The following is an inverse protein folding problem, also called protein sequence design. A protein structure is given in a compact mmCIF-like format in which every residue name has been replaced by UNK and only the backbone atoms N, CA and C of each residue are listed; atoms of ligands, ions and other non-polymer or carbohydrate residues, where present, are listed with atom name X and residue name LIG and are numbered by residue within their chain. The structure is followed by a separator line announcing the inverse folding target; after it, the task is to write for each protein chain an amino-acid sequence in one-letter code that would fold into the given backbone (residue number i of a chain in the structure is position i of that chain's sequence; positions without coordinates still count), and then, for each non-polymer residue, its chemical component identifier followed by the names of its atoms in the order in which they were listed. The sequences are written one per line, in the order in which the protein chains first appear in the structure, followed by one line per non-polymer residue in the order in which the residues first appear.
data_IF_181133147292
#
_entry.id   IF_181133147292
#
_cell.length_a   1.000
_cell.length_b   1.000
_cell.length_c   1.000
_cell.angle_alpha   90.00
_cell.angle_beta   90.00
_cell.angle_gamma   90.00
#
_symmetry.space_group_name_H-M   'P 1'
#
loop_
_entity.id
_entity.type
_entity.pdbx_description
1 polymer ?
#
# COMPACT_ATOMS: atom_id res chain seq x y z
N UNK A 1 17.72 -6.94 14.04
CA UNK A 1 17.96 -7.98 12.65
C UNK A 1 18.02 -8.82 12.48
N UNK A 2 19.11 -9.94 13.50
CA UNK A 2 18.94 -11.13 13.03
C UNK A 2 17.61 -12.16 13.04
N UNK A 3 17.01 -12.38 13.97
CA UNK A 3 16.33 -13.04 14.56
C UNK A 3 15.09 -12.47 12.89
N UNK A 4 14.88 -11.35 12.79
CA UNK A 4 13.82 -11.01 11.30
C UNK A 4 14.60 -11.65 10.33
N UNK A 5 16.03 -11.52 10.60
CA UNK A 5 16.52 -12.39 9.00
C UNK A 5 16.47 -13.73 8.88
N UNK A 6 16.32 -14.43 9.98
CA UNK A 6 16.34 -16.22 9.92
C UNK A 6 14.80 -16.16 9.85
N UNK A 7 13.51 -15.63 10.45
CA UNK A 7 12.35 -15.58 9.98
C UNK A 7 11.84 -15.19 8.80
N UNK A 8 12.89 -14.07 8.03
CA UNK A 8 12.25 -13.72 6.67
C UNK A 8 12.69 -14.73 5.26
N UNK A 9 14.28 -15.84 6.04
CA UNK A 9 14.62 -17.24 4.90
C UNK A 9 14.12 -18.07 5.21
N UNK A 10 13.09 -18.52 6.19
CA UNK A 10 12.48 -19.47 6.67
C UNK A 10 11.22 -19.08 5.60
N UNK A 11 10.81 -17.50 5.50
CA UNK A 11 9.97 -17.10 4.76
C UNK A 11 9.77 -17.51 3.16
N UNK A 12 10.88 -17.18 2.74
CA UNK A 12 11.49 -17.24 1.34
C UNK A 12 11.74 -18.80 1.08
N UNK A 13 12.09 -19.54 2.28
CA UNK A 13 12.17 -20.78 1.50
C UNK A 13 10.76 -21.66 1.36
N UNK A 14 9.78 -21.39 2.64
CA UNK A 14 8.55 -21.70 2.51
C UNK A 14 7.94 -21.68 1.13
N UNK A 15 8.11 -20.12 0.79
CA UNK A 15 8.00 -19.76 -0.48
C UNK A 15 8.13 -20.03 -1.91
N UNK A 16 9.51 -20.31 -1.97
CA UNK A 16 10.30 -21.13 -3.40
C UNK A 16 9.27 -22.25 -3.43
N UNK A 17 9.30 -23.44 -1.95
CA UNK A 17 9.45 -24.67 -1.81
C UNK A 17 7.79 -24.54 -2.74
N UNK A 18 7.15 -23.84 -1.81
CA UNK A 18 5.77 -23.79 -2.61
C UNK A 18 5.49 -23.88 -3.93
N UNK A 19 6.21 -22.97 -4.83
CA UNK A 19 6.41 -22.56 -6.26
C UNK A 19 6.84 -23.74 -6.90
N UNK A 20 8.08 -24.17 -6.34
CA UNK A 20 8.85 -25.86 -6.68
C UNK A 20 7.50 -26.73 -6.85
N UNK A 21 6.64 -26.74 -6.06
CA UNK A 21 5.68 -28.04 -5.70
C UNK A 21 4.01 -27.88 -6.65
N UNK A 22 4.24 -26.51 -7.39
CA UNK A 22 3.07 -26.35 -8.34
C UNK A 22 2.50 -27.47 -8.75
N UNK A 23 1.19 -27.79 -9.35
CA UNK A 23 0.27 -28.12 -10.54
C UNK A 23 0.70 -27.21 -12.26
N UNK A 24 0.33 -25.98 -11.70
CA UNK A 24 -0.01 -25.47 -13.02
C UNK A 24 2.15 -25.24 -14.03
N UNK A 25 2.30 -25.71 -15.11
CA UNK A 25 3.42 -24.98 -15.21
C UNK A 25 3.68 -23.64 -15.21
N UNK A 26 2.67 -22.77 -15.53
CA UNK A 26 2.85 -20.87 -15.52
C UNK A 26 2.86 -20.85 -14.04
N UNK A 27 3.73 -19.77 -13.42
CA UNK A 27 4.07 -19.22 -12.54
C UNK A 27 2.84 -17.94 -12.25
N UNK A 28 1.97 -17.72 -11.61
CA UNK A 28 0.19 -16.74 -11.50
C UNK A 28 1.32 -15.17 -11.45
N UNK A 29 0.89 -14.21 -12.22
CA UNK A 29 1.68 -12.79 -11.75
C UNK A 29 1.60 -12.39 -10.42
N UNK A 30 0.62 -12.83 -9.90
CA UNK A 30 0.74 -12.44 -7.77
C UNK A 30 1.65 -12.76 -7.35
N UNK A 31 2.50 -14.03 -8.01
CA UNK A 31 4.00 -14.66 -7.34
C UNK A 31 4.85 -14.31 -7.55
N UNK A 32 4.62 -13.29 -8.66
CA UNK A 32 6.19 -12.95 -9.18
C UNK A 32 6.45 -11.30 -8.43
N UNK A 33 4.95 -10.94 -8.18
CA UNK A 33 4.92 -9.66 -6.97
C UNK A 33 5.53 -9.71 -5.53
N UNK A 34 4.82 -11.33 -5.04
CA UNK A 34 5.31 -11.80 -3.82
C UNK A 34 6.79 -12.07 -4.13
N UNK A 35 7.16 -13.02 -4.67
CA UNK A 35 8.95 -13.47 -5.35
C UNK A 35 9.83 -12.27 -5.16
N UNK A 36 9.46 -11.32 -5.50
CA UNK A 36 10.15 -9.75 -6.18
C UNK A 36 10.07 -9.17 -4.17
N UNK A 37 9.01 -8.94 -3.90
CA UNK A 37 9.09 -8.77 -2.27
C UNK A 37 10.10 -9.07 -1.61
N UNK A 38 9.74 -10.42 -1.62
CA UNK A 38 10.72 -11.13 -0.40
C UNK A 38 11.48 -11.24 -0.65
N UNK A 39 12.29 -11.25 -1.57
CA UNK A 39 13.75 -11.47 -2.29
C UNK A 39 14.22 -10.10 -1.93
N UNK A 40 13.70 -8.71 -2.50
CA UNK A 40 13.99 -7.24 -2.25
C UNK A 40 13.80 -6.96 -0.50
N UNK A 41 12.89 -7.29 0.04
CA UNK A 41 13.19 -7.09 1.25
C UNK A 41 14.31 -7.86 2.14
N UNK A 42 14.63 -8.90 1.62
CA UNK A 42 15.42 -9.44 2.61
C UNK A 42 17.33 -8.41 2.23
N UNK A 43 17.54 -8.26 1.08
CA UNK A 43 18.49 -7.68 0.64
C UNK A 43 18.62 -6.38 1.06
N UNK A 44 17.61 -5.52 1.25
CA UNK A 44 17.08 -4.36 2.03
C UNK A 44 17.74 -4.27 3.41
N UNK A 45 16.79 -5.41 3.98
CA UNK A 45 16.72 -5.40 5.61
C UNK A 45 18.37 -5.66 5.90
N UNK A 46 19.34 -6.35 4.95
CA UNK A 46 20.78 -6.99 5.19
C UNK A 46 21.50 -5.18 5.00
N UNK A 47 21.34 -4.94 3.64
CA UNK A 47 22.04 -4.20 3.35
C UNK A 47 22.09 -2.50 4.70
N UNK A 48 20.83 -2.34 4.93
CA UNK A 48 20.71 -1.24 6.12
C UNK A 48 20.80 -1.28 7.18
N UNK A 49 21.18 -2.40 7.63
CA UNK A 49 20.70 -2.79 9.36
C UNK A 49 22.96 -3.63 9.34
N UNK A 50 23.41 -3.32 8.31
CA UNK A 50 24.59 -3.12 8.93
C UNK A 50 25.56 -2.23 10.03
N UNK A 51 25.33 -3.05 11.07
CA UNK A 51 26.00 -1.87 12.18
C UNK A 51 26.51 -3.11 13.07
N UNK A 52 27.56 -1.75 14.15
CA UNK A 52 28.24 -2.91 14.71
C UNK A 52 27.70 -2.22 16.17
N UNK A 53 27.41 -3.85 16.83
CA UNK A 53 26.59 -3.89 18.46
C UNK A 53 27.80 -2.99 19.50
N UNK A 54 27.31 -2.39 20.24
CA UNK A 54 28.16 -1.75 21.59
C UNK A 54 28.60 -2.99 22.24
N UNK A 55 27.35 -4.36 22.48
CA UNK A 55 27.91 -5.58 22.77
C UNK A 55 27.42 -6.54 22.74
N UNK A 56 27.61 -7.77 22.81
CA UNK A 56 26.58 -8.81 22.04
C UNK A 56 25.43 -8.84 22.25
N UNK A 57 25.10 -8.54 23.53
CA UNK A 57 23.73 -8.64 24.29
C UNK A 57 23.22 -7.20 24.05
N UNK A 58 23.45 -6.31 24.16
CA UNK A 58 23.01 -4.83 24.05
C UNK A 58 22.11 -4.69 22.84
N UNK A 59 21.12 -3.83 23.01
CA UNK A 59 20.26 -3.25 22.25
C UNK A 59 20.49 -2.68 21.54
N UNK A 60 21.86 -1.93 21.21
CA UNK A 60 22.37 -0.51 21.02
C UNK A 60 23.62 -0.92 20.21
N UNK A 61 23.43 -0.05 19.07
CA UNK A 61 24.17 -0.48 17.68
C UNK A 61 24.74 0.33 17.05
N UNK A 62 25.47 0.87 15.92
CA UNK A 62 26.36 2.11 15.34
C UNK A 62 25.95 1.14 14.16
N UNK A 63 25.00 2.34 13.30
CA UNK A 63 25.36 2.10 11.69
C UNK A 63 26.29 1.79 10.81
N UNK A 64 26.81 1.08 10.32
CA UNK A 64 28.43 0.87 9.57
C UNK A 64 28.48 1.81 8.63
N UNK A 65 27.63 2.90 8.54
CA UNK A 65 27.62 3.80 7.50
C UNK A 65 27.31 5.46 7.89
N UNK A 66 27.66 6.38 7.43
CA UNK A 66 27.46 7.43 8.15
C UNK A 66 27.13 8.73 6.85
N UNK A 67 26.86 9.26 7.83
CA UNK A 67 26.78 11.00 7.09
C UNK A 67 25.94 10.63 5.88
N UNK A 68 26.21 11.14 4.39
CA UNK A 68 25.65 11.17 3.15
C UNK A 68 25.41 9.58 2.83
N UNK A 69 26.34 8.64 3.11
CA UNK A 69 26.14 7.58 2.19
C UNK A 69 25.09 7.14 3.35
N UNK A 70 24.75 6.86 5.03
CA UNK A 70 24.17 7.08 5.89
C UNK A 70 22.90 7.19 5.40
N UNK A 71 22.83 8.05 4.46
CA UNK A 71 21.45 8.99 4.20
C UNK A 71 20.82 8.02 3.05
N UNK A 72 21.89 7.88 2.16
CA UNK A 72 21.40 7.58 0.94
C UNK A 72 20.99 6.08 0.95
N UNK A 73 21.87 4.97 1.78
CA UNK A 73 21.38 3.14 2.22
C UNK A 73 19.88 3.79 2.85
N UNK A 74 20.05 4.78 3.61
CA UNK A 74 18.87 4.56 4.73
C UNK A 74 17.30 4.86 3.42
N UNK A 75 17.61 5.74 2.69
CA UNK A 75 16.40 6.02 2.13
C UNK A 75 16.26 5.00 0.45
N UNK A 76 17.03 4.63 0.37
CA UNK A 76 16.92 3.40 -0.35
C UNK A 76 16.32 2.15 0.24
N UNK A 77 17.20 2.18 1.00
CA UNK A 77 15.95 1.07 2.12
C UNK A 77 14.98 1.53 2.33
N UNK A 78 14.03 2.60 2.94
CA UNK A 78 12.99 3.26 3.69
C UNK A 78 11.85 3.57 2.20
N UNK A 79 12.32 3.94 0.88
CA UNK A 79 11.69 3.92 0.32
C UNK A 79 11.13 2.28 -0.52
N UNK A 80 12.47 1.53 -0.68
CA UNK A 80 12.32 0.32 -1.44
C UNK A 80 11.68 -0.98 -0.22
N UNK A 81 11.41 -0.37 1.00
CA UNK A 81 10.69 -0.40 2.18
C UNK A 81 9.23 -0.73 1.10
N UNK A 82 8.35 1.01 1.28
CA UNK A 82 7.42 0.88 0.93
C UNK A 82 7.11 0.16 -0.62
N UNK A 83 8.31 0.42 -1.68
CA UNK A 83 8.04 -0.41 -2.89
C UNK A 83 7.81 -1.43 -3.33
N UNK A 84 8.76 -2.62 -1.94
CA UNK A 84 8.24 -3.97 -2.27
C UNK A 84 7.31 -4.21 -1.04
N UNK A 85 7.51 -3.74 0.15
CA UNK A 85 7.16 -4.55 1.27
C UNK A 85 5.46 -3.79 0.92
N UNK A 86 5.15 -2.65 1.03
CA UNK A 86 3.92 -2.06 0.79
C UNK A 86 2.99 -1.76 -0.71
N UNK A 87 4.17 -2.03 -1.62
CA UNK A 87 3.22 -1.87 -2.73
C UNK A 87 3.52 -3.40 -3.96
N UNK A 88 4.64 -4.18 -3.88
CA UNK A 88 4.73 -5.21 -4.51
C UNK A 88 4.01 -6.36 -3.43
N UNK A 89 4.31 -6.40 -2.66
CA UNK A 89 3.82 -7.32 -1.62
C UNK A 89 2.35 -7.72 -1.79
N UNK A 90 1.47 -6.14 -2.11
CA UNK A 90 0.51 -5.66 -1.84
C UNK A 90 -0.96 -5.82 -3.92
N UNK A 91 -0.20 -5.40 -4.41
CA UNK A 91 -0.09 -5.92 -5.57
C UNK A 91 -0.53 -7.13 -5.81
N UNK A 92 0.40 -8.67 -5.26
CA UNK A 92 0.34 -9.59 -5.34
C UNK A 92 -1.39 -9.61 -4.62
N UNK A 93 -1.73 -8.98 -3.46
CA UNK A 93 -3.06 -9.20 -2.25
C UNK A 93 -3.80 -8.99 -3.96
N UNK A 94 -3.69 -7.62 -4.41
CA UNK A 94 -4.57 -7.35 -5.83
C UNK A 94 -5.03 -7.76 -6.47
N UNK A 95 -3.80 -8.62 -7.13
CA UNK A 95 -3.51 -9.47 -8.18
C UNK A 95 -4.25 -10.52 -8.01
N UNK A 96 -4.86 -11.53 -7.10
CA UNK A 96 -5.67 -12.68 -6.41
C UNK A 96 -6.63 -11.61 -6.02
N UNK A 97 -7.42 -11.14 -5.16
CA UNK A 97 -8.23 -10.72 -4.77
C UNK A 97 -9.45 -10.26 -5.38
N UNK A 98 -8.69 -9.31 -5.82
CA UNK A 98 -10.01 -8.04 -7.17
C UNK A 98 -10.37 -9.27 -8.16
N UNK A 99 -9.77 -10.45 -8.89
CA UNK A 99 -10.29 -10.70 -9.63
C UNK A 99 -11.00 -11.93 -9.16
N UNK A 100 -10.64 -12.32 -8.58
CA UNK A 100 -11.37 -13.43 -7.74
C UNK A 100 -12.81 -13.14 -6.95
N UNK A 101 -12.66 -12.22 -6.63
CA UNK A 101 -13.73 -11.71 -5.86
C UNK A 101 -14.97 -10.78 -6.46
N UNK A 102 -14.34 -10.76 -7.71
CA UNK A 102 -14.95 -9.90 -9.09
C UNK A 102 -15.54 -10.83 -9.87
N UNK A 103 -14.97 -12.60 -9.87
CA UNK A 103 -15.35 -12.89 -10.80
C UNK A 103 -15.07 -12.78 -12.71
N UNK A 104 -14.33 -12.02 -12.06
CA UNK A 104 -13.73 -11.84 -14.00
C UNK A 104 -11.66 -11.81 -14.58
N UNK A 105 -11.89 -12.56 -15.57
CA UNK A 105 -10.52 -12.56 -15.69
C UNK A 105 -9.40 -11.30 -15.94
N UNK A 106 -8.38 -11.56 -15.25
CA UNK A 106 -7.37 -10.24 -15.18
C UNK A 106 -7.74 -9.51 -16.30
N UNK A 107 -7.84 -8.34 -16.50
CA UNK A 107 -7.86 -7.55 -18.13
C UNK A 107 -6.80 -7.64 -19.03
N UNK A 108 -5.39 -7.22 -18.46
CA UNK A 108 -4.53 -7.74 -19.38
C UNK A 108 -3.65 -8.16 -19.08
N UNK A 109 -2.80 -9.49 -19.17
CA UNK A 109 -1.60 -10.20 -19.14
C UNK A 109 -0.69 -9.31 -19.97
N UNK A 110 -0.69 -9.00 -20.67
CA UNK A 110 0.85 -8.19 -21.51
C UNK A 110 0.92 -6.63 -20.62
N UNK A 111 0.08 -6.54 -20.09
CA UNK A 111 0.46 -4.99 -19.10
C UNK A 111 0.83 -5.54 -17.73
N UNK A 112 0.54 -7.16 -17.20
CA UNK A 112 0.84 -7.66 -16.29
C UNK A 112 2.66 -7.67 -16.44
N UNK A 113 2.78 -8.25 -17.89
CA UNK A 113 4.50 -8.29 -17.65
C UNK A 113 5.34 -6.79 -17.71
N UNK A 114 4.73 -6.07 -18.60
CA UNK A 114 5.29 -4.73 -18.68
C UNK A 114 5.68 -4.11 -17.01
N UNK A 115 3.98 -3.92 -16.41
CA UNK A 115 3.99 -3.12 -14.97
C UNK A 115 5.21 -3.60 -14.11
N UNK A 116 5.05 -5.14 -14.24
CA UNK A 116 6.11 -5.93 -13.64
C UNK A 116 7.32 -5.45 -13.42
N UNK A 117 8.44 -6.10 -14.68
CA UNK A 117 9.33 -5.76 -15.25
C UNK A 117 10.03 -3.89 -14.69
N UNK A 118 9.07 -3.28 -14.96
CA UNK A 118 9.57 -1.65 -14.98
C UNK A 118 9.16 -1.25 -13.75
N UNK A 119 8.19 -1.53 -13.43
CA UNK A 119 8.41 -1.34 -11.51
C UNK A 119 8.93 -1.85 -10.57
N UNK A 120 9.54 -2.91 -10.70
CA UNK A 120 10.70 -3.59 -9.53
C UNK A 120 11.86 -3.31 -10.24
N UNK A 121 12.33 -2.95 -11.37
CA UNK A 121 13.65 -2.02 -11.85
C UNK A 121 13.59 -0.54 -11.19
N UNK A 122 12.34 0.09 -12.02
CA UNK A 122 12.78 1.25 -11.30
C UNK A 122 12.43 1.62 -9.80
N UNK A 123 12.01 1.34 -9.46
CA UNK A 123 11.61 1.39 -8.07
C UNK A 123 12.74 1.59 -7.12
N UNK A 124 13.77 0.98 -7.38
CA UNK A 124 15.03 0.93 -6.42
C UNK A 124 15.95 1.99 -6.80
N UNK A 125 15.58 2.98 -7.76
CA UNK A 125 16.03 4.08 -7.79
C UNK A 125 15.86 5.19 -6.95
N UNK A 126 15.11 5.34 -6.92
CA UNK A 126 13.60 6.56 -6.14
C UNK A 126 13.90 6.63 -4.64
N UNK A 127 15.11 6.12 -4.56
CA UNK A 127 15.67 6.61 -2.76
C UNK A 127 15.82 7.95 -2.66
N UNK A 128 16.39 8.73 -3.64
CA UNK A 128 17.09 10.03 -3.35
C UNK A 128 16.09 11.65 -3.75
N UNK A 129 14.30 10.65 -3.64
CA UNK A 129 13.29 11.49 -3.77
C UNK A 129 13.56 12.11 -1.95
N UNK A 130 13.84 11.17 -1.22
CA UNK A 130 13.88 12.07 0.65
C UNK A 130 14.57 12.46 0.58
N UNK A 131 15.79 13.05 -0.42
CA UNK A 131 17.20 13.85 0.19
C UNK A 131 17.67 15.20 -0.65
N UNK A 132 16.54 15.41 -1.34
CA UNK A 132 16.10 16.76 -2.29
C UNK A 132 16.86 18.21 -1.60
N UNK A 133 17.20 18.75 -1.55
CA UNK A 133 18.25 20.00 -1.24
C UNK A 133 18.74 19.80 0.06
N UNK A 134 19.17 18.72 -0.27
CA UNK A 134 19.91 17.87 1.45
C UNK A 134 21.69 18.07 0.87
N UNK A 135 22.49 17.16 1.92
CA UNK A 135 24.16 16.96 1.75
C UNK A 135 24.10 16.09 0.58
N UNK A 136 22.60 15.53 0.51
CA UNK A 136 22.76 14.51 -1.05
C UNK A 136 24.00 14.99 -2.25
N UNK A 137 24.46 14.41 -2.72
CA UNK A 137 24.94 14.83 -4.28
C UNK A 137 24.25 15.39 -4.99
N UNK A 138 24.31 16.36 -5.62
CA UNK A 138 22.89 16.85 -6.74
C UNK A 138 22.88 15.83 -7.74
N UNK A 139 23.65 14.94 -7.98
CA UNK A 139 23.42 14.27 -9.07
C UNK A 139 23.01 12.96 -9.02
N UNK A 140 22.62 12.57 -7.80
CA UNK A 140 21.73 11.57 -6.89
C UNK A 140 20.55 11.54 -7.15
N UNK A 141 20.76 13.19 -6.52
CA UNK A 141 18.78 13.70 -6.35
C UNK A 141 18.69 13.77 -7.74
N UNK A 142 19.07 14.32 -8.70
CA UNK A 142 18.30 14.22 -10.23
C UNK A 142 17.94 13.00 -10.46
N UNK A 143 19.22 12.02 -10.05
CA UNK A 143 18.56 10.82 -10.61
C UNK A 143 17.03 10.22 -10.01
N UNK A 144 16.90 10.41 -8.63
CA UNK A 144 16.06 9.66 -8.02
C UNK A 144 14.92 10.52 -8.23
N UNK A 145 14.80 11.78 -8.83
CA UNK A 145 13.36 12.58 -8.74
C UNK A 145 13.24 11.79 -10.67
N UNK A 146 14.35 11.91 -11.40
CA UNK A 146 13.55 11.19 -12.55
C UNK A 146 13.37 9.75 -12.52
N UNK A 147 13.82 8.70 -11.67
CA UNK A 147 12.97 7.48 -11.70
C UNK A 147 12.19 7.48 -11.17
N UNK A 148 11.43 8.13 -10.42
CA UNK A 148 10.55 8.23 -9.61
C UNK A 148 9.43 9.10 -10.71
N UNK A 149 9.78 9.97 -11.45
CA UNK A 149 8.68 10.71 -12.39
C UNK A 149 8.38 9.62 -13.12
N UNK A 150 9.41 8.54 -13.82
CA UNK A 150 9.47 7.28 -14.49
C UNK A 150 8.46 6.29 -14.25
N UNK A 151 8.47 5.94 -12.77
CA UNK A 151 7.56 5.10 -11.42
C UNK A 151 6.18 5.22 -12.01
N UNK A 152 6.30 6.33 -11.36
CA UNK A 152 4.02 6.74 -12.24
C UNK A 152 3.73 5.61 -13.23
N UNK A 153 4.03 5.76 -14.27
CA UNK A 153 3.76 4.55 -15.30
C UNK A 153 3.58 3.50 -15.38
N UNK A 154 4.36 2.27 -14.60
CA UNK A 154 4.67 1.25 -13.94
C UNK A 154 3.60 1.08 -13.43
N UNK A 155 3.49 2.01 -11.72
CA UNK A 155 2.48 2.04 -11.00
C UNK A 155 1.53 2.01 -11.52
N UNK A 156 0.85 2.91 -12.35
CA UNK A 156 -0.48 3.05 -12.57
C UNK A 156 -0.82 2.13 -13.31
N UNK A 157 0.67 1.03 -14.45
CA UNK A 157 -0.01 -0.20 -14.79
C UNK A 157 -0.86 -1.32 -13.50
N UNK A 158 -0.54 -1.43 -12.42
CA UNK A 158 -1.10 -1.75 -11.99
C UNK A 158 -2.32 -1.35 -11.20
N UNK A 159 -2.51 -0.07 -11.16
CA UNK A 159 -3.71 0.47 -10.94
C UNK A 159 -5.10 -0.09 -11.95
N UNK A 160 -5.16 0.33 -13.13
CA UNK A 160 -5.25 -0.07 -14.67
C UNK A 160 -5.71 -1.45 -14.39
N UNK A 161 -4.76 -2.27 -14.58
CA UNK A 161 -4.87 -3.94 -14.28
C UNK A 161 -6.28 -4.29 -13.72
N UNK A 162 -5.98 -3.49 -12.10
CA UNK A 162 -6.81 -3.52 -10.94
C UNK A 162 -7.83 -3.52 -11.42
N UNK A 163 -8.73 -2.15 -12.01
CA UNK A 163 -9.31 -1.54 -11.95
C UNK A 163 -10.50 -1.83 -13.60
N UNK A 164 -9.46 -2.11 -14.43
CA UNK A 164 -10.21 -2.62 -15.55
C UNK A 164 -10.85 -4.04 -15.90
N UNK A 165 -10.35 -4.59 -14.72
CA UNK A 165 -10.87 -6.31 -14.39
C UNK A 165 -12.43 -6.25 -13.77
N UNK A 166 -12.48 -5.41 -13.33
CA UNK A 166 -13.87 -4.97 -12.89
C UNK A 166 -14.66 -4.35 -14.17
N UNK A 167 -14.03 -4.39 -15.34
CA UNK A 167 -15.40 -4.19 -16.54
C UNK A 167 -16.19 -4.89 -16.60
N UNK A 168 -17.68 -4.65 -17.03
CA UNK A 168 -18.51 -5.18 -16.88
C UNK A 168 -19.15 -5.76 -15.71
N UNK A 169 -18.52 -5.60 -14.64
CA UNK A 169 -18.87 -5.80 -13.03
C UNK A 169 -19.11 -4.87 -12.20
N UNK A 170 -19.30 -3.46 -12.77
CA UNK A 170 -19.55 -2.70 -11.93
C UNK A 170 -20.35 -2.69 -10.98
N UNK A 171 -21.65 -2.89 -11.74
CA UNK A 171 -22.30 -3.09 -10.27
C UNK A 171 -22.21 -3.92 -9.33
N UNK A 172 -21.05 -4.54 -9.00
CA UNK A 172 -20.69 -5.30 -7.89
C UNK A 172 -20.16 -4.31 -6.79
N UNK A 173 -19.99 -3.27 -7.85
CA UNK A 173 -19.92 -2.24 -6.15
C UNK A 173 -20.91 -1.62 -5.50
N UNK A 174 -22.78 -1.51 -6.25
CA UNK A 174 -23.37 -1.49 -5.05
C UNK A 174 -23.81 -2.83 -3.98
N UNK A 175 -23.29 -3.70 -4.56
CA UNK A 175 -24.09 -5.29 -4.32
C UNK A 175 -23.05 -5.70 -2.97
N UNK A 176 -21.60 -5.55 -3.32
CA UNK A 176 -20.57 -5.87 -2.58
C UNK A 176 -19.95 -5.21 -1.94
N UNK A 177 -19.92 -4.82 -0.67
CA UNK A 177 -18.80 -3.95 0.07
C UNK A 177 -17.56 -4.76 -0.19
N UNK A 178 -17.23 -5.45 0.01
CA UNK A 178 -16.01 -6.21 -0.16
C UNK A 178 -14.91 -5.82 -1.34
N UNK A 179 -15.89 -5.93 -2.69
CA UNK A 179 -15.58 -5.05 -3.88
C UNK A 179 -15.55 -3.34 -3.61
N UNK A 180 -16.19 -2.61 -2.90
CA UNK A 180 -15.84 -1.36 -2.71
C UNK A 180 -14.80 -1.57 -2.27
N UNK A 181 -14.25 -1.98 -0.56
CA UNK A 181 -13.01 -1.98 -0.07
C UNK A 181 -11.67 -2.06 -1.09
N UNK A 182 -11.91 -3.40 -2.19
CA UNK A 182 -10.68 -3.44 -2.96
C UNK A 182 -10.74 -1.85 -4.37
N UNK A 183 -11.76 -2.07 -4.34
CA UNK A 183 -11.68 -0.67 -5.71
C UNK A 183 -11.54 0.17 -5.09
N UNK A 184 -12.24 0.57 -3.98
CA UNK A 184 -11.08 2.24 -3.57
C UNK A 184 -10.22 2.06 -2.71
N UNK A 185 -9.14 0.67 -2.80
CA UNK A 185 -8.36 0.76 -2.27
C UNK A 185 -7.01 1.05 -3.82
N UNK A 186 -7.46 0.66 -5.00
CA UNK A 186 -6.77 0.14 -6.05
C UNK A 186 -6.65 2.15 -6.21
N UNK A 187 -8.18 2.63 -6.04
CA UNK A 187 -7.86 4.05 -6.73
C UNK A 187 -7.18 4.83 -5.68
N UNK A 188 -6.68 4.73 -4.21
CA UNK A 188 -5.91 4.80 -3.11
C UNK A 188 -4.25 5.32 -3.81
N UNK A 189 -4.39 4.13 -4.10
CA UNK A 189 -2.97 3.21 -4.79
C UNK A 189 -3.23 4.34 -6.08
N UNK A 190 -3.67 4.35 -6.84
CA UNK A 190 -3.14 5.54 -8.40
C UNK A 190 -2.93 6.42 -7.24
N UNK A 191 -4.11 7.46 -6.40
CA UNK A 191 -3.77 8.51 -6.19
C UNK A 191 -2.45 8.55 -5.69
N UNK A 192 -1.88 7.80 -4.63
CA UNK A 192 -0.66 7.83 -3.80
C UNK A 192 0.44 8.03 -4.82
N UNK A 193 0.52 6.88 -5.83
CA UNK A 193 1.77 6.60 -6.85
C UNK A 193 1.67 8.07 -7.66
N UNK A 194 0.28 8.39 -8.10
CA UNK A 194 0.71 9.80 -8.95
C UNK A 194 1.36 11.16 -7.89
N UNK A 195 0.70 11.07 -6.34
CA UNK A 195 1.20 12.13 -5.30
C UNK A 195 2.71 12.02 -5.43
N UNK A 196 3.60 10.98 -5.14
CA UNK A 196 4.75 10.43 -5.07
C UNK A 196 5.58 10.79 -6.12
N UNK A 197 5.38 10.96 -7.03
CA UNK A 197 5.98 11.47 -8.28
C UNK A 197 5.77 13.05 -8.85
N UNK A 198 4.64 13.34 -8.59
CA UNK A 198 4.50 15.11 -8.16
C UNK A 198 5.46 15.41 -7.00
N UNK A 199 5.87 15.18 -6.43
CA UNK A 199 6.51 15.45 -5.03
C UNK A 199 7.85 15.09 -4.35
N UNK A 200 7.88 14.39 -6.13
CA UNK A 200 9.70 13.98 -6.02
C UNK A 200 10.64 14.79 -7.02
N UNK A 201 9.09 15.81 -7.70
CA UNK A 201 10.13 16.79 -8.33
C UNK A 201 10.66 18.19 -7.15
N UNK A 202 11.82 18.40 -7.72
CA UNK A 202 12.44 19.34 -6.87
C UNK A 202 11.52 20.43 -6.15
N UNK A 203 11.59 21.43 -7.29
CA UNK A 203 10.33 22.29 -6.85
C UNK A 203 8.89 21.74 -6.10
N UNK A 204 8.51 20.70 -6.45
CA UNK A 204 7.15 20.37 -5.42
C UNK A 204 7.98 20.47 -3.88
N UNK A 205 8.95 19.17 -4.11
CA UNK A 205 9.69 18.64 -2.86
C UNK A 205 10.29 19.65 -1.92
N UNK A 206 10.52 20.76 -2.52
CA UNK A 206 10.80 22.39 -1.85
C UNK A 206 10.00 22.61 -0.91
N UNK A 207 8.36 22.70 -1.36
CA UNK A 207 7.48 22.71 -0.46
C UNK A 207 6.85 21.75 0.53
N UNK A 208 6.58 20.42 0.38
CA UNK A 208 6.22 19.19 0.99
C UNK A 208 7.31 18.50 1.69
N UNK A 209 8.68 18.72 1.75
CA UNK A 209 9.83 18.15 2.69
C UNK A 209 9.46 18.50 3.69
N UNK A 210 9.42 17.86 4.74
CA UNK A 210 9.65 18.24 6.63
C UNK A 210 8.46 18.94 6.94
N UNK A 211 7.40 19.13 5.71
CA UNK A 211 6.15 19.15 6.17
C UNK A 211 4.63 17.83 6.58
N UNK A 212 3.43 17.97 6.94
CA UNK A 212 2.71 17.10 6.98
C UNK A 212 1.94 16.28 5.62
N UNK A 213 2.40 17.62 4.61
CA UNK A 213 2.03 16.77 3.12
C UNK A 213 2.56 15.18 3.14
N UNK A 214 4.10 15.28 3.64
CA UNK A 214 4.63 14.00 3.47
C UNK A 214 4.16 12.78 4.16
N UNK A 215 3.39 13.29 5.47
CA UNK A 215 2.22 12.15 6.57
C UNK A 215 1.11 12.25 5.54
N UNK A 216 0.67 13.28 5.08
CA UNK A 216 -0.68 12.70 4.06
C UNK A 216 -0.17 11.90 3.25
N UNK A 217 0.70 12.03 1.88
CA UNK A 217 0.83 10.88 1.49
C UNK A 217 1.27 9.18 1.70
N UNK A 218 2.07 9.44 2.62
CA UNK A 218 2.45 8.01 3.70
C UNK A 218 0.66 7.31 3.82
N UNK A 219 0.14 8.21 4.63
CA UNK A 219 -1.57 7.53 4.88
C UNK A 219 -2.40 7.37 4.31
N UNK A 220 -2.26 8.34 2.91
CA UNK A 220 -3.18 8.02 1.53
C UNK A 220 -2.58 6.68 0.96
N UNK A 221 -1.69 6.05 1.32
CA UNK A 221 -0.83 5.03 0.70
C UNK A 221 -0.89 3.68 1.67
N UNK A 222 -1.13 4.17 3.23
CA UNK A 222 -0.86 3.06 4.35
C UNK A 222 -2.34 2.17 4.47
N UNK A 223 -3.34 3.47 4.93
CA UNK A 223 -4.82 3.58 4.98
C UNK A 223 -5.51 3.29 3.93
N UNK A 224 -5.43 3.97 3.16
CA UNK A 224 -6.25 3.83 1.46
C UNK A 224 -5.71 3.41 0.45
N UNK A 225 -4.84 2.49 0.71
CA UNK A 225 -4.47 1.49 -0.21
C UNK A 225 -3.89 0.20 0.26
N UNK A 226 -2.87 0.12 1.36
CA UNK A 226 -2.64 -1.14 2.36
C UNK A 226 -3.69 -1.48 3.21
N UNK A 227 -4.21 -0.59 3.62
CA UNK A 227 -5.00 -1.19 4.67
C UNK A 227 -6.59 -1.65 3.83
N UNK A 228 -7.09 -0.87 3.16
CA UNK A 228 -8.23 -1.45 2.39
C UNK A 228 -7.88 -2.57 1.48
N UNK A 229 -6.64 -2.82 0.98
CA UNK A 229 -6.86 -4.14 0.35
C UNK A 229 -6.54 -5.18 0.84
N UNK A 230 -6.04 -5.31 1.81
CA UNK A 230 -5.84 -6.07 3.09
C UNK A 230 -7.36 -6.57 3.89
N UNK A 231 -7.84 -5.53 4.54
CA UNK A 231 -9.14 -5.71 4.72
C UNK A 231 -10.13 -6.36 3.66
N UNK A 232 -10.45 -5.93 2.64
CA UNK A 232 -10.71 -7.23 1.52
C UNK A 232 -10.34 -8.04 1.18
N UNK A 233 -9.14 -8.40 1.40
CA UNK A 233 -8.47 -9.89 1.51
C UNK A 233 -8.95 -10.89 2.42
N UNK A 234 -8.67 -9.43 3.85
CA UNK A 234 -9.07 -10.47 5.11
C UNK A 234 -10.71 -10.96 5.04
N UNK A 235 -11.62 -10.08 4.38
CA UNK A 235 -12.99 -10.49 4.50
C UNK A 235 -13.42 -11.64 3.33
N UNK A 236 -12.57 -11.72 2.29
CA UNK A 236 -12.30 -12.68 1.19
C UNK A 236 -11.97 -14.15 2.25
N UNK A 237 -10.17 -13.69 2.97
CA UNK A 237 -9.84 -15.25 3.12
C UNK A 237 -10.33 -15.55 4.88
N UNK A 238 -11.22 -14.72 5.89
CA UNK A 238 -11.51 -15.83 6.64
C UNK A 238 -13.24 -16.62 6.44
N UNK A 239 -13.64 -16.35 5.94
CA UNK A 239 -14.76 -17.85 5.72
C UNK A 239 -14.05 -18.73 5.04
N UNK A 240 -13.82 -18.79 4.03
CA UNK A 240 -12.33 -20.11 3.25
C UNK A 240 -11.74 -20.56 4.44
N UNK A 241 -10.71 -19.89 4.78
CA UNK A 241 -10.17 -20.74 5.58
C UNK A 241 -10.98 -21.66 6.83
N UNK A 242 -11.86 -20.76 7.60
CA UNK A 242 -12.67 -21.06 8.67
C UNK A 242 -13.81 -22.21 8.18
N UNK A 243 -13.81 -22.19 6.45
CA UNK A 243 -15.01 -23.19 6.16
C UNK A 243 -16.77 -22.80 5.98
N UNK A 244 -16.45 -21.33 6.32
CA UNK A 244 -18.09 -20.97 6.38
C UNK A 244 -18.26 -20.97 5.00
N UNK A 245 -19.38 -20.53 4.87
CA UNK A 245 -20.49 -20.18 3.50
C UNK A 245 -20.43 -18.45 3.31
N UNK A 246 -20.23 -17.92 3.92
CA UNK A 246 -20.03 -16.35 3.73
C UNK A 246 -19.59 -16.05 5.68
N UNK A 247 -19.53 -14.14 5.45
CA UNK A 247 -19.16 -13.89 6.70
C UNK A 247 -20.58 -13.19 7.41
N UNK A 248 -20.21 -13.14 8.71
CA UNK A 248 -21.22 -12.69 9.53
C UNK A 248 -22.15 -12.13 9.46
N UNK A 249 -21.68 -10.75 8.78
CA UNK A 249 -22.79 -9.55 8.20
C UNK A 249 -22.05 -8.74 7.39
N UNK A 250 -22.51 -8.38 6.28
CA UNK A 250 -22.69 -7.93 5.12
C UNK A 250 -22.18 -6.15 5.18
N UNK A 251 -23.40 -5.90 6.10
CA UNK A 251 -23.75 -4.74 6.49
C UNK A 251 -22.73 -4.13 7.52
N UNK A 252 -21.88 -4.62 8.32
CA UNK A 252 -20.78 -4.67 9.02
C UNK A 252 -19.99 -4.18 8.11
N UNK A 253 -19.44 -5.25 6.81
CA UNK A 253 -18.20 -4.73 6.15
C UNK A 253 -18.99 -3.45 5.58
N UNK A 254 -20.06 -3.28 5.31
CA UNK A 254 -20.44 -2.01 4.26
C UNK A 254 -20.05 -0.55 5.82
N UNK A 255 -20.32 -0.82 6.84
CA UNK A 255 -20.12 0.22 7.92
C UNK A 255 -18.81 0.28 8.17
N UNK A 256 -17.81 -0.79 8.13
CA UNK A 256 -16.34 -0.31 7.89
C UNK A 256 -16.13 0.51 6.80
N UNK A 257 -16.27 -0.35 5.71
CA UNK A 257 -16.26 0.76 4.20
C UNK A 257 -15.97 2.54 4.77
N UNK A 258 -17.54 2.52 5.06
CA UNK A 258 -17.94 4.27 5.44
C UNK A 258 -16.87 4.64 6.30
N UNK A 259 -16.95 4.18 7.43
CA UNK A 259 -16.44 4.96 8.24
C UNK A 259 -14.88 4.85 8.21
N UNK A 260 -14.20 3.77 7.79
CA UNK A 260 -12.42 3.79 7.53
C UNK A 260 -12.18 4.91 6.41
N UNK A 261 -13.26 4.98 5.14
CA UNK A 261 -13.33 6.21 4.12
C UNK A 261 -13.93 7.39 4.82
N UNK A 262 -14.42 8.03 5.33
CA UNK A 262 -14.79 9.18 5.60
C UNK A 262 -13.16 9.13 6.47
N UNK A 263 -12.71 8.69 8.07
CA UNK A 263 -11.75 8.69 8.32
C UNK A 263 -10.69 8.83 7.59
N UNK A 264 -10.10 8.35 6.44
CA UNK A 264 -8.81 8.34 5.36
C UNK A 264 -9.21 9.86 5.02
N UNK A 265 -10.18 10.49 4.29
CA UNK A 265 -10.60 11.26 3.46
C UNK A 265 -10.31 12.71 4.15
N UNK A 266 -10.82 12.74 5.56
CA UNK A 266 -10.52 13.52 6.61
C UNK A 266 -8.86 13.45 6.92
N UNK A 267 -8.42 12.67 7.25
CA UNK A 267 -6.98 12.33 7.48
C UNK A 267 -5.89 13.18 6.68
N UNK A 268 -6.22 12.88 5.15
CA UNK A 268 -5.65 13.37 4.03
C UNK A 268 -5.62 14.75 3.92
N UNK A 269 -7.00 15.41 3.82
CA UNK A 269 -7.10 16.65 3.67
C UNK A 269 -7.28 17.36 4.56
N UNK A 270 -7.18 16.97 5.97
CA UNK A 270 -5.67 17.81 6.97
C UNK A 270 -4.75 18.22 6.37
N UNK A 271 -3.96 16.86 6.44
CA UNK A 271 -2.23 16.63 5.65
C UNK A 271 -2.02 17.45 4.72
N UNK A 272 -3.04 17.54 3.32
CA UNK A 272 -2.70 18.67 2.63
C UNK A 272 -2.74 19.95 3.14
N UNK A 273 -3.73 20.42 3.71
CA UNK A 273 -4.05 21.56 4.26
C UNK A 273 -2.93 22.06 4.70
N UNK A 274 -2.43 21.69 5.83
CA UNK A 274 -1.66 21.84 6.88
C UNK A 274 -0.08 21.88 6.20
N UNK A 275 0.04 20.57 5.31
CA UNK A 275 1.77 20.48 4.96
C UNK A 275 1.78 21.82 3.67
N UNK A 276 0.47 21.95 2.68
CA UNK A 276 0.84 23.07 2.32
C UNK A 276 1.32 24.64 2.87
N UNK A 277 0.46 24.48 3.81
CA UNK A 277 0.72 25.88 4.79
C UNK A 277 1.60 25.97 6.06
N UNK A 278 2.25 25.17 5.88
CA UNK A 278 3.42 24.76 6.76
C UNK A 278 4.60 25.30 5.90
N UNK A 279 4.97 24.62 4.85
CA UNK A 279 5.23 25.04 3.66
C UNK A 279 5.13 26.57 2.81
N UNK A 280 4.11 27.15 3.14
CA UNK A 280 4.37 28.21 2.45
C UNK A 280 4.79 29.52 3.94
N UNK A 281 4.45 28.81 4.74
CA UNK A 281 4.67 29.50 6.37
C UNK A 281 6.45 30.09 6.39
N UNK A 282 6.77 28.87 6.37
CA UNK A 282 8.20 28.57 6.37
C UNK A 282 8.87 29.14 5.26
N UNK A 283 8.50 29.35 4.01
CA UNK A 283 9.44 30.68 3.23
C UNK A 283 8.53 32.04 2.52
N UNK A 284 7.74 32.34 3.72
CA UNK A 284 6.90 33.46 3.33
C UNK A 284 8.13 34.61 3.76
N UNK A 285 8.26 35.81 3.20
CA UNK A 285 8.91 36.58 2.95
C UNK A 285 7.80 38.09 3.11
N UNK A 286 8.08 38.82 3.69
CA UNK A 286 7.50 39.90 4.05
C UNK A 286 8.33 40.95 3.21
N UNK A 287 7.51 42.44 2.95
CA UNK A 287 8.24 43.48 2.00
C UNK A 287 9.37 43.95 1.51
N UNK A 288 10.04 43.49 3.29
CA UNK A 288 11.62 44.56 3.69
C UNK A 288 12.46 42.97 3.51
N UNK A 289 11.64 41.58 2.92
CA UNK A 289 12.35 40.60 3.04
C UNK A 289 12.99 40.08 4.23
N UNK A 290 12.31 40.44 5.05
CA UNK A 290 12.48 39.41 6.23
C UNK A 290 11.89 37.81 6.75
N UNK A 291 11.94 37.27 7.61
CA UNK A 291 10.88 35.58 7.61
C UNK A 291 9.52 36.28 7.82
N UNK A 292 8.38 35.99 7.43
CA UNK A 292 7.28 37.08 7.97
C UNK A 292 6.86 36.16 9.04
N UNK A 293 6.94 34.67 9.12
CA UNK A 293 6.48 33.36 10.59
C UNK A 293 7.31 33.46 10.79
N UNK A 294 7.46 33.28 12.50
CA UNK A 294 8.02 32.10 13.08
C UNK A 294 7.51 30.52 13.27
N UNK A 295 8.54 30.28 13.70
CA UNK A 295 8.05 28.49 13.78
C UNK A 295 7.44 28.30 14.47
N UNK A 296 6.95 29.39 15.45
CA UNK A 296 6.29 28.99 16.63
C UNK A 296 4.76 29.04 16.12
N UNK A 297 4.76 30.75 15.31
CA UNK A 297 3.25 30.48 15.00
C UNK A 297 2.86 29.66 13.54
N UNK A 298 3.56 29.03 13.14
CA UNK A 298 3.24 27.62 12.52
C UNK A 298 2.79 26.72 12.93
N UNK A 299 3.37 26.52 14.42
CA UNK A 299 2.86 25.44 14.97
C UNK A 299 1.89 25.42 15.24
N UNK A 300 1.46 26.51 16.21
CA UNK A 300 0.12 26.57 16.79
C UNK A 300 -1.13 26.92 15.26
N UNK A 301 -0.29 27.12 14.11
CA UNK A 301 -1.40 27.27 12.99
C UNK A 301 -1.98 25.40 12.52
N UNK A 302 -1.11 24.64 12.88
CA UNK A 302 -1.32 23.20 13.01
C UNK A 302 -2.16 22.50 13.59
N UNK A 303 -2.26 23.18 15.03
CA UNK A 303 -3.08 22.53 16.24
C UNK A 303 -4.69 22.27 15.36
N UNK A 304 -5.54 22.67 14.89
CA UNK A 304 -6.69 22.43 14.40
C UNK A 304 -6.74 21.74 13.41
N UNK A 305 -5.48 21.08 12.27
CA UNK A 305 -5.66 19.80 11.65
C UNK A 305 -4.65 18.89 12.24
N UNK A 306 -4.41 18.75 13.36
CA UNK A 306 -3.82 17.84 14.41
C UNK A 306 -5.03 17.17 14.51
N UNK A 307 -6.15 17.71 15.42
CA UNK A 307 -7.48 17.28 16.21
C UNK A 307 -8.13 16.40 14.68
N UNK A 308 -8.06 17.27 13.77
CA UNK A 308 -9.11 16.57 12.43
C UNK A 308 -8.61 15.09 12.24
N UNK A 309 -6.79 15.14 12.00
CA UNK A 309 -5.80 14.12 11.48
C UNK A 309 -6.26 13.11 12.83
N UNK A 310 -6.42 12.78 13.69
CA UNK A 310 -6.93 12.33 15.28
C UNK A 310 -8.26 11.83 15.11
N UNK A 311 -9.38 12.96 14.65
CA UNK A 311 -10.81 11.88 14.17
C UNK A 311 -10.51 11.31 13.09
N UNK A 312 -9.90 11.78 11.92
CA UNK A 312 -9.81 10.31 11.49
C UNK A 312 -9.35 9.35 11.23
N UNK A 313 -8.11 9.38 12.11
CA UNK A 313 -7.94 8.12 12.75
C UNK A 313 -8.22 7.42 13.33
N UNK A 314 -9.03 7.77 14.73
CA UNK A 314 -10.26 7.15 15.29
C UNK A 314 -11.32 6.67 14.72
N UNK A 315 -11.48 7.35 13.37
CA UNK A 315 -12.62 6.53 12.86
C UNK A 315 -12.33 5.49 11.87
N UNK A 316 -11.27 5.71 10.97
CA UNK A 316 -10.79 4.02 10.56
C UNK A 316 -10.38 3.00 11.48
N UNK A 317 -9.80 3.64 12.36
CA UNK A 317 -9.33 2.37 13.94
C UNK A 317 -10.89 2.05 14.60
N UNK A 318 -11.80 2.51 14.31
CA UNK A 318 -13.50 2.18 14.78
C UNK A 318 -13.91 1.13 13.64
N UNK A 319 -13.48 1.87 12.67
CA UNK A 319 -13.63 0.62 11.11
C UNK A 319 -12.86 -0.91 11.52
N UNK A 320 -12.01 -0.68 11.30
CA UNK A 320 -10.87 -1.90 12.17
C UNK A 320 -11.67 -2.65 13.17
N UNK A 321 -11.69 -2.28 14.12
CA UNK A 321 -12.28 -3.13 15.34
C UNK A 321 -13.77 -3.58 14.70
N UNK A 322 -14.61 -2.91 14.10
CA UNK A 322 -15.59 -3.32 12.98
C UNK A 322 -15.41 -4.50 12.10
N UNK A 323 -14.52 -4.52 11.69
CA UNK A 323 -14.16 -6.28 11.31
C UNK A 323 -13.24 -6.99 11.84
N UNK A 324 -12.74 -6.63 13.06
CA UNK A 324 -12.24 -7.29 14.14
C UNK A 324 -13.67 -8.30 14.82
N UNK A 325 -14.44 -7.78 15.10
CA UNK A 325 -15.99 -7.97 15.74
C UNK A 325 -16.62 -9.16 14.95
N UNK A 326 -16.38 -8.35 13.33
CA UNK A 326 -17.42 -9.44 12.30
C UNK A 326 -16.95 -10.92 12.18
N UNK A 327 -15.29 -10.91 11.79
CA UNK A 327 -14.41 -11.64 11.57
C UNK A 327 -14.60 -12.91 12.83
N UNK A 328 -14.36 -12.20 14.14
CA UNK A 328 -14.67 -12.81 14.60
C UNK A 328 -15.88 -13.63 15.19
N UNK A 329 -17.00 -12.85 14.77
CA UNK A 329 -18.39 -13.85 14.69
C UNK A 329 -18.68 -14.99 13.71
N UNK A 330 -17.48 -14.61 12.48
CA UNK A 330 -17.52 -15.47 11.65
C UNK A 330 -17.27 -16.47 11.93
N UNK A 331 -16.02 -16.65 12.50
CA UNK A 331 -15.01 -17.78 12.93
C UNK A 331 -15.92 -18.58 14.15
N UNK A 332 -16.54 -18.10 14.94
CA UNK A 332 -17.56 -18.71 15.63
C UNK A 332 -18.80 -19.58 14.77
N UNK A 333 -19.41 -19.34 13.86
CA UNK A 333 -20.15 -19.58 13.40
C UNK A 333 -21.43 -19.06 13.36
N UNK A 334 -21.70 -17.77 13.64
CA UNK A 334 -22.61 -17.16 14.01
C UNK A 334 -22.80 -16.48 12.35
N UNK A 335 -24.32 -16.37 12.27
CA UNK A 335 -24.56 -15.83 11.26
C UNK A 335 -26.09 -14.42 11.59
N UNK A 336 -25.81 -13.30 10.98
CA UNK A 336 -26.89 -12.97 11.65
C UNK A 336 -28.16 -12.50 10.97
N UNK A 337 -29.05 -12.79 11.65
CA UNK A 337 -30.52 -12.87 11.50
C UNK A 337 -30.86 -11.82 10.84
N UNK A 338 -31.39 -11.68 9.21
CA UNK A 338 -32.63 -10.98 8.36
C UNK A 338 -31.16 -10.64 7.39
N UNK A 339 -30.05 -11.27 7.00
CA UNK A 339 -29.26 -11.27 6.18
C UNK A 339 -29.36 -12.29 4.88
N UNK A 340 -29.94 -11.91 3.82
CA UNK A 340 -29.97 -13.03 2.83
C UNK A 340 -29.04 -13.56 2.15
N UNK A 341 -28.30 -14.98 2.27
CA UNK A 341 -27.51 -15.33 1.34
C UNK A 341 -26.91 -15.10 0.15
N UNK A 342 -25.61 -14.55 0.00
CA UNK A 342 -25.32 -14.40 -1.86
C UNK A 342 -24.57 -15.39 -2.41
N UNK A 343 -24.88 -16.98 -1.70
CA UNK A 343 -24.70 -18.18 -2.53
C UNK A 343 -26.16 -18.62 -2.99
N UNK A 344 -26.64 -18.35 -3.77
CA UNK A 344 -27.48 -19.65 -4.82
C UNK A 344 -26.79 -21.36 -3.80
N UNK A 345 -27.57 -21.28 -3.76
CA UNK A 345 -27.55 -23.09 -2.97
C UNK A 345 -26.69 -23.72 -4.37
N UNK A 346 -25.40 -24.42 -4.26
CA UNK A 346 -24.95 -25.25 -5.42
C UNK A 346 -25.98 -26.21 -5.14
N UNK A 347 -27.24 -26.21 -6.08
CA UNK A 347 -27.56 -27.32 -6.92
C UNK A 347 -27.20 -28.17 -7.12
N UNK A 348 -26.55 -29.45 -6.41
CA UNK A 348 -26.00 -30.56 -7.15
C UNK A 348 -26.68 -31.30 -8.32
N UNK A 349 -26.20 -30.54 -9.26
CA UNK A 349 -26.63 -30.82 -10.48
C UNK A 349 -25.13 -30.90 -11.18
N UNK A 350 -24.86 -32.20 -11.22
CA UNK A 350 -23.63 -33.00 -12.23
C UNK A 350 -24.71 -32.80 -13.74
N UNK A 351 -24.24 -31.18 -14.12
CA UNK A 351 -24.48 -31.27 -16.02
C UNK A 351 -23.27 -30.76 -16.54
N UNK A 352 -22.55 -31.42 -17.24
CA UNK A 352 -20.98 -30.77 -17.82
C UNK A 352 -21.59 -29.49 -18.84
N UNK A 353 -20.38 -28.67 -18.44
CA UNK A 353 -20.14 -27.36 -19.37
C UNK A 353 -19.32 -27.58 -20.33
N UNK A 354 -19.17 -27.45 -21.61
CA UNK A 354 -18.23 -27.83 -22.84
C UNK A 354 -16.95 -26.99 -22.37
N UNK A 355 -15.74 -27.92 -23.17
CA UNK A 355 -14.65 -27.52 -22.46
C UNK A 355 -14.28 -25.88 -23.53
N UNK A 356 -13.80 -24.96 -22.67
CA UNK A 356 -13.33 -23.72 -23.16
C UNK A 356 -12.19 -24.26 -23.59
N UNK A 357 -11.80 -23.56 -25.20
CA UNK A 357 -10.28 -23.88 -25.90
C UNK A 357 -9.66 -22.58 -25.74
N UNK A 358 -8.02 -22.89 -25.83
CA UNK A 358 -7.38 -22.06 -25.78
C UNK A 358 -7.45 -20.63 -26.86
N UNK A 359 -7.09 -19.63 -26.62
CA UNK A 359 -7.26 -18.28 -27.41
C UNK A 359 -5.87 -18.45 -27.69
N UNK A 360 -4.80 -17.96 -28.71
CA UNK A 360 -4.12 -17.90 -29.17
C UNK A 360 -3.01 -16.56 -28.91
#
# INVERSE_FOLDING_TARGET
DIWLTIVWVVYLLVFLVTLAKRKEPHIYVANWFYLAFIVTIAMLHLGNNLAIPESAFSSKSYAMFAGVQDALIQWWYGHNAVGFFLTAGFLGMMYYFVPKRAERPVYSYRLSIIHFWSLIFIYIWAGPHHLHFTALPDWAQTLGMTFSIMLWMPSWGGMINGLMTLSGAWDKLRTDPVIRMLVVSVAFYGMSTFEGPVMSIKAVNSLSHYTDWTIGHVHSGALGWVGFVSFGAVYCLVPWLWKRERLYSLALVSWHFWIATIGIVLYITAMWVSGILQGLMWRAYDAQGFLEYSFVETVEAMHPFYVIRALGGVLFLTGALIMVYNCWMTIRGRERAGEASQHPAIASGLNAAPAAQPAE
#
